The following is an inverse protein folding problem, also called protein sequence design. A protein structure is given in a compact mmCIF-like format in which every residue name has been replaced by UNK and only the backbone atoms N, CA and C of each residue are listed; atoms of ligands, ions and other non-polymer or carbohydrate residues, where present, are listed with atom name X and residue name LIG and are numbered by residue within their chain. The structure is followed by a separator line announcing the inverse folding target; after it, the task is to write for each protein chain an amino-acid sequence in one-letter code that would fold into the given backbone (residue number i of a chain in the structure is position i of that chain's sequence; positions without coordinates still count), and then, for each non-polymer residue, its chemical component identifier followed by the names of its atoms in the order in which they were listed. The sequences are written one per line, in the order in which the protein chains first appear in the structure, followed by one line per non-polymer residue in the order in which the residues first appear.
data_IF_248373450755
#
_entry.id   IF_248373450755
#
_cell.length_a   1.000
_cell.length_b   1.000
_cell.length_c   1.000
_cell.angle_alpha   90.00
_cell.angle_beta   90.00
_cell.angle_gamma   90.00
#
_symmetry.space_group_name_H-M   'P 1'
#
loop_
_entity.id
_entity.type
_entity.pdbx_description
1 polymer ?
#
# COMPACT_ATOMS: atom_id res chain seq x y z
N UNK A 1 -14.63 24.49 38.23
CA UNK A 1 -15.65 23.77 38.85
C UNK A 1 -15.11 21.74 38.12
N UNK A 2 -15.43 21.22 38.70
CA UNK A 2 -14.99 19.60 38.51
C UNK A 2 -15.60 19.08 37.39
N UNK A 3 -14.98 18.70 36.01
CA UNK A 3 -15.34 17.57 35.20
C UNK A 3 -14.35 16.69 35.62
N UNK A 4 -15.53 15.90 36.33
CA UNK A 4 -15.26 14.07 36.91
C UNK A 4 -14.08 13.46 36.36
N UNK A 5 -13.90 12.60 37.63
CA UNK A 5 -12.93 12.02 38.07
C UNK A 5 -13.14 10.65 37.11
N UNK A 6 -14.65 10.16 36.86
CA UNK A 6 -14.86 9.60 35.83
C UNK A 6 -14.21 9.52 34.20
N UNK A 7 -14.11 10.60 33.72
CA UNK A 7 -13.39 10.90 32.43
C UNK A 7 -12.19 10.60 32.67
N UNK A 8 -10.97 10.84 33.29
CA UNK A 8 -9.75 10.31 33.91
C UNK A 8 -9.96 8.71 33.60
N UNK A 9 -10.28 7.78 34.53
CA UNK A 9 -10.62 6.75 34.63
C UNK A 9 -11.61 5.62 33.58
N UNK A 10 -12.21 6.44 32.21
CA UNK A 10 -12.58 6.27 31.45
C UNK A 10 -11.12 5.99 30.28
N UNK A 11 -10.64 7.74 30.02
CA UNK A 11 -9.32 7.20 29.14
C UNK A 11 -8.01 6.23 30.27
N UNK A 12 -7.99 6.21 31.12
CA UNK A 12 -7.33 4.58 31.65
C UNK A 12 -7.55 3.83 31.18
N UNK A 13 -8.61 3.24 31.71
CA UNK A 13 -9.53 1.88 30.86
C UNK A 13 -9.22 1.93 29.23
N UNK A 14 -9.34 3.13 28.36
CA UNK A 14 -9.09 2.81 27.40
C UNK A 14 -7.66 2.31 26.66
N UNK A 15 -6.92 3.17 27.10
CA UNK A 15 -5.30 3.49 27.05
C UNK A 15 -4.57 1.67 27.50
N UNK A 16 -4.71 1.15 28.71
CA UNK A 16 -5.12 -0.23 29.13
C UNK A 16 -5.56 -1.09 28.02
N UNK A 17 -6.72 -1.13 27.46
CA UNK A 17 -7.26 -2.10 26.60
C UNK A 17 -6.77 -2.15 24.89
N UNK A 18 -5.96 -0.74 24.81
CA UNK A 18 -5.34 -0.32 23.50
C UNK A 18 -3.72 -1.18 23.82
N UNK A 19 -3.32 -1.07 24.67
CA UNK A 19 -2.08 -1.93 25.41
C UNK A 19 -2.12 -3.43 25.44
N UNK A 20 -3.49 -4.24 26.11
CA UNK A 20 -3.56 -5.44 25.99
C UNK A 20 -3.85 -5.93 24.75
N UNK A 21 -4.68 -4.96 23.61
CA UNK A 21 -4.80 -5.49 22.29
C UNK A 21 -3.64 -5.46 21.53
N UNK A 22 -2.40 -4.26 21.77
CA UNK A 22 -1.29 -4.71 20.85
C UNK A 22 -0.36 -5.58 21.31
N UNK A 23 -0.61 -6.13 23.12
CA UNK A 23 0.57 -6.97 23.33
C UNK A 23 0.14 -8.14 22.78
N UNK A 24 -1.45 -8.98 22.59
CA UNK A 24 -2.07 -9.92 21.81
C UNK A 24 -1.94 -9.48 20.41
N UNK A 25 -1.64 -8.81 19.46
CA UNK A 25 -1.71 -8.54 18.17
C UNK A 25 0.20 -8.71 18.13
N UNK A 26 1.34 -8.56 18.59
CA UNK A 26 2.75 -8.85 18.75
C UNK A 26 2.94 -10.71 19.05
N UNK A 27 2.20 -10.88 20.22
CA UNK A 27 2.19 -12.33 20.45
C UNK A 27 1.65 -13.38 19.75
N UNK A 28 0.41 -12.69 18.88
CA UNK A 28 0.10 -13.87 17.51
C UNK A 28 0.84 -13.54 16.60
N UNK A 29 1.56 -12.39 16.33
CA UNK A 29 3.08 -12.57 15.22
C UNK A 29 4.05 -12.87 15.81
N UNK A 30 4.66 -13.54 16.72
CA UNK A 30 5.60 -14.44 17.18
C UNK A 30 5.22 -15.87 17.09
N UNK A 31 4.05 -16.21 17.36
CA UNK A 31 3.12 -17.20 17.16
C UNK A 31 3.51 -17.79 15.87
N UNK A 32 3.35 -17.04 15.01
CA UNK A 32 3.19 -16.91 13.10
C UNK A 32 4.56 -17.41 12.89
N UNK A 33 5.80 -16.21 13.39
CA UNK A 33 7.30 -16.59 13.16
C UNK A 33 7.86 -17.31 13.78
N UNK A 34 7.37 -18.05 14.76
CA UNK A 34 8.06 -19.21 15.27
C UNK A 34 7.28 -20.62 15.01
N UNK A 35 6.22 -20.53 14.56
CA UNK A 35 5.71 -21.70 13.49
C UNK A 35 6.30 -21.43 12.25
N UNK A 36 6.54 -20.34 11.19
CA UNK A 36 7.08 -20.73 10.16
C UNK A 36 8.56 -20.72 10.33
N UNK A 37 9.61 -20.82 11.35
CA UNK A 37 11.22 -21.00 11.34
C UNK A 37 10.70 -22.59 11.80
N UNK A 38 9.91 -22.94 12.97
CA UNK A 38 9.33 -24.31 12.60
C UNK A 38 9.43 -25.35 11.65
N UNK A 39 8.85 -25.05 10.69
CA UNK A 39 8.57 -25.67 9.79
C UNK A 39 10.15 -25.36 8.92
N UNK A 40 10.95 -24.38 8.49
CA UNK A 40 11.91 -24.10 7.87
C UNK A 40 12.66 -24.83 8.53
N UNK A 41 12.70 -24.79 9.83
CA UNK A 41 14.32 -25.76 10.42
C UNK A 41 13.70 -27.41 10.15
N UNK A 42 12.33 -27.71 10.51
CA UNK A 42 11.87 -29.12 10.05
C UNK A 42 12.64 -29.46 8.50
N UNK A 43 12.31 -28.79 7.40
CA UNK A 43 12.72 -29.07 5.99
C UNK A 43 13.65 -29.35 6.19
N UNK A 44 14.85 -28.12 6.52
CA UNK A 44 16.24 -28.31 6.46
C UNK A 44 17.00 -29.55 7.20
N UNK A 45 16.25 -29.75 8.51
CA UNK A 45 16.99 -30.42 9.25
C UNK A 45 17.01 -32.03 8.04
N UNK A 46 15.21 -32.18 7.26
CA UNK A 46 15.27 -33.54 6.53
C UNK A 46 16.35 -33.54 5.37
N UNK A 47 16.17 -32.54 5.03
CA UNK A 47 17.32 -32.22 3.30
C UNK A 47 18.56 -32.77 4.18
N UNK A 48 18.51 -32.19 5.06
CA UNK A 48 20.48 -32.69 6.07
C UNK A 48 20.51 -33.86 5.90
N UNK A 49 19.65 -34.77 6.33
CA UNK A 49 19.14 -36.34 6.68
C UNK A 49 19.39 -37.25 5.83
N UNK A 50 18.63 -36.40 4.56
CA UNK A 50 18.38 -37.33 3.40
C UNK A 50 19.86 -37.29 2.62
N UNK A 51 20.74 -35.83 1.96
CA UNK A 51 21.48 -36.02 1.68
C UNK A 51 22.77 -36.59 2.44
N UNK A 52 22.94 -36.75 4.15
CA UNK A 52 23.66 -37.81 4.90
C UNK A 52 23.46 -38.93 4.12
N UNK A 53 22.40 -39.63 3.95
CA UNK A 53 22.06 -40.76 3.80
C UNK A 53 22.51 -41.35 2.19
N UNK A 54 22.56 -40.46 1.24
CA UNK A 54 22.80 -40.19 0.31
C UNK A 54 24.75 -40.42 0.08
N UNK A 55 25.53 -39.62 1.03
CA UNK A 55 26.76 -39.50 1.19
C UNK A 55 27.67 -40.79 1.67
N UNK A 56 26.45 -42.03 2.34
CA UNK A 56 27.19 -42.41 3.34
C UNK A 56 26.79 -44.11 2.17
N UNK A 57 25.49 -43.78 1.27
CA UNK A 57 25.66 -45.06 0.03
C UNK A 57 25.53 -44.51 -1.41
N UNK A 58 27.03 -44.94 -1.71
CA UNK A 58 26.95 -44.57 -3.06
C UNK A 58 26.49 -45.82 -3.65
N UNK A 59 25.43 -46.50 -4.00
CA UNK A 59 24.72 -47.50 -4.33
C UNK A 59 23.53 -47.71 -4.54
N UNK A 60 23.03 -46.95 -5.71
CA UNK A 60 21.36 -48.00 -6.48
C UNK A 60 20.64 -46.60 -5.59
N UNK A 61 20.48 -45.29 -6.27
CA UNK A 61 18.82 -44.93 -6.71
C UNK A 61 18.77 -44.88 -8.25
N UNK A 62 18.05 -45.85 -8.81
CA UNK A 62 17.57 -45.81 -10.14
C UNK A 62 17.02 -44.22 -10.57
N UNK A 63 17.30 -44.10 -11.85
CA UNK A 63 16.70 -42.40 -12.00
C UNK A 63 14.79 -42.90 -11.87
N UNK A 64 14.50 -43.85 -11.92
CA UNK A 64 12.92 -44.03 -11.61
C UNK A 64 12.75 -43.90 -10.03
N UNK A 65 13.60 -44.00 -9.40
CA UNK A 65 13.02 -43.25 -7.61
C UNK A 65 13.02 -41.89 -7.71
N UNK A 66 13.93 -41.39 -8.64
CA UNK A 66 13.63 -39.34 -8.52
C UNK A 66 12.42 -39.14 -9.28
N UNK A 67 12.13 -39.85 -10.42
CA UNK A 67 11.23 -39.06 -11.13
C UNK A 67 9.65 -39.31 -10.62
N UNK A 68 9.55 -40.64 -9.89
CA UNK A 68 8.92 -41.04 -8.97
C UNK A 68 8.47 -40.24 -7.97
N UNK A 69 9.73 -39.54 -7.24
CA UNK A 69 9.26 -38.36 -6.40
C UNK A 69 8.92 -36.94 -6.74
N UNK A 70 9.46 -36.84 -7.85
CA UNK A 70 8.75 -35.30 -9.00
C UNK A 70 7.64 -35.78 -9.07
N UNK A 71 7.34 -36.76 -9.51
CA UNK A 71 5.34 -36.81 -9.72
C UNK A 71 4.75 -36.83 -9.10
N UNK A 72 5.55 -36.91 -7.76
CA UNK A 72 4.33 -36.84 -6.05
C UNK A 72 4.18 -35.91 -5.81
N UNK A 73 5.49 -34.63 -5.82
CA UNK A 73 5.46 -33.94 -5.43
C UNK A 73 4.81 -32.59 -6.46
N UNK A 74 4.76 -32.50 -7.90
CA UNK A 74 3.60 -32.19 -8.93
C UNK A 74 2.28 -32.42 -8.39
N UNK A 75 1.98 -33.37 -8.13
CA UNK A 75 0.84 -33.93 -7.57
C UNK A 75 0.13 -33.53 -6.43
N UNK A 76 1.29 -33.42 -5.33
CA UNK A 76 0.47 -32.63 -4.52
C UNK A 76 0.53 -31.19 -4.14
N UNK A 77 1.54 -30.03 -5.19
CA UNK A 77 1.05 -28.78 -5.68
C UNK A 77 0.08 -28.72 -6.65
N UNK A 78 -0.70 -29.43 -7.20
CA UNK A 78 -2.05 -29.37 -8.60
C UNK A 78 -3.05 -29.63 -7.01
N UNK A 79 -2.94 -30.11 -6.11
CA UNK A 79 -3.56 -30.62 -5.00
C UNK A 79 -4.30 -28.73 -4.01
N UNK A 80 -2.95 -29.04 -3.60
CA UNK A 80 -3.01 -27.73 -3.09
C UNK A 80 -3.33 -26.46 -3.84
N UNK A 81 -3.30 -26.29 -5.37
CA UNK A 81 -3.84 -25.30 -6.05
C UNK A 81 -5.12 -25.26 -6.86
N UNK A 82 -5.80 -26.39 -6.08
CA UNK A 82 -7.11 -27.03 -6.61
C UNK A 82 -8.17 -26.78 -5.31
N UNK A 83 -7.35 -26.81 -4.27
CA UNK A 83 -8.10 -26.36 -3.27
C UNK A 83 -8.15 -24.66 -2.82
N UNK A 84 -7.18 -24.25 -3.47
CA UNK A 84 -7.04 -22.80 -2.99
C UNK A 84 -8.19 -21.83 -4.34
N UNK A 85 -8.02 -22.50 -5.25
CA UNK A 85 -9.35 -21.55 -6.39
C UNK A 85 -10.87 -22.26 -5.64
N UNK A 86 -10.97 -23.45 -5.10
CA UNK A 86 -12.59 -23.64 -3.98
C UNK A 86 -13.03 -22.66 -3.13
N UNK A 87 -12.09 -21.92 -2.42
CA UNK A 87 -11.86 -21.02 -1.63
C UNK A 87 -12.25 -19.54 -1.78
N UNK A 88 -11.52 -19.22 -2.85
CA UNK A 88 -11.84 -18.10 -3.34
C UNK A 88 -13.37 -17.77 -3.72
N UNK A 89 -13.98 -18.33 -4.47
CA UNK A 89 -15.42 -18.42 -4.63
C UNK A 89 -16.85 -18.68 -3.87
N UNK A 90 -16.15 -18.81 -2.69
CA UNK A 90 -17.41 -18.94 -1.83
C UNK A 90 -17.81 -17.99 -0.63
N UNK A 91 -16.47 -17.01 -0.62
CA UNK A 91 -16.47 -15.59 -0.03
C UNK A 91 -16.35 -14.43 -0.39
N UNK A 92 -16.56 -14.38 -1.47
CA UNK A 92 -16.83 -12.95 -2.27
C UNK A 92 -18.28 -12.33 -1.91
N UNK A 93 -18.28 -11.52 -1.39
CA UNK A 93 -19.86 -10.71 -0.87
C UNK A 93 -20.15 -10.05 -2.24
N UNK A 94 -21.24 -10.15 -2.23
CA UNK A 94 -22.79 -9.97 -3.48
C UNK A 94 -22.48 -8.42 -3.94
N UNK A 95 -21.71 -7.94 -3.23
CA UNK A 95 -21.09 -6.69 -3.89
C UNK A 95 -20.38 -6.23 -5.43
N UNK A 96 -19.22 -7.29 -5.07
CA UNK A 96 -18.56 -7.42 -5.93
C UNK A 96 -18.90 -8.17 -7.17
N UNK A 97 -20.00 -8.99 -6.88
CA UNK A 97 -20.89 -9.33 -8.22
C UNK A 97 -21.41 -8.65 -9.53
N UNK A 98 -21.73 -7.49 -8.89
CA UNK A 98 -22.70 -6.64 -9.14
C UNK A 98 -21.51 -5.41 -10.27
N UNK A 99 -20.15 -5.47 -9.79
CA UNK A 99 -19.00 -4.38 -10.26
C UNK A 99 -18.69 -5.44 -11.50
N UNK A 100 -18.71 -6.42 -11.47
CA UNK A 100 -17.96 -7.47 -12.71
C UNK A 100 -19.08 -7.49 -13.95
N UNK A 101 -20.73 -7.08 -13.62
CA UNK A 101 -21.44 -7.40 -14.78
C UNK A 101 -21.63 -5.88 -15.71
N UNK A 102 -20.66 -5.11 -14.97
CA UNK A 102 -20.91 -3.76 -15.39
C UNK A 102 -19.68 -3.35 -17.06
N UNK A 103 -18.53 -4.38 -17.40
CA UNK A 103 -17.37 -4.57 -17.73
C UNK A 103 -17.70 -5.15 -19.30
N UNK A 104 -19.10 -4.72 -19.92
CA UNK A 104 -19.88 -5.38 -20.66
C UNK A 104 -20.14 -4.54 -22.17
N UNK A 105 -19.69 -3.70 -22.64
CA UNK A 105 -20.56 -2.78 -23.85
C UNK A 105 -19.04 -1.93 -24.04
N UNK A 106 -18.49 -1.81 -25.54
CA UNK A 106 -18.77 -1.13 -26.93
C UNK A 106 -17.30 -0.45 -27.02
N UNK A 107 -16.35 -0.87 -27.96
CA UNK A 107 -15.80 0.17 -29.23
C UNK A 107 -14.49 0.45 -28.80
N UNK A 108 -13.72 0.52 -29.42
CA UNK A 108 -12.71 0.99 -30.04
C UNK A 108 -12.22 2.60 -29.93
N UNK A 109 -11.67 2.53 -28.87
CA UNK A 109 -10.76 3.75 -29.10
C UNK A 109 -9.31 3.83 -27.92
N UNK A 110 -8.03 3.99 -28.52
CA UNK A 110 -6.57 3.88 -28.21
C UNK A 110 -6.79 4.32 -26.52
N UNK A 111 -6.37 3.51 -25.48
CA UNK A 111 -6.35 3.57 -24.25
C UNK A 111 -5.77 4.88 -23.71
N UNK A 112 -7.06 6.18 -23.45
CA UNK A 112 -6.90 7.16 -22.76
C UNK A 112 -7.13 6.86 -21.43
N UNK A 113 -6.54 6.50 -20.41
CA UNK A 113 -6.85 5.95 -19.16
C UNK A 113 -7.09 7.21 -18.29
N UNK A 114 -8.24 7.67 -18.22
CA UNK A 114 -8.11 9.42 -18.32
C UNK A 114 -9.37 8.80 -17.68
N UNK A 115 -9.45 8.38 -15.89
CA UNK A 115 -10.13 8.86 -15.08
C UNK A 115 -10.88 10.05 -15.47
N UNK A 116 -12.35 10.10 -14.66
CA UNK A 116 -12.53 11.47 -15.05
C UNK A 116 -12.32 12.75 -14.08
N UNK A 117 -11.84 13.80 -14.19
CA UNK A 117 -11.08 14.60 -13.41
C UNK A 117 -12.26 15.18 -12.42
N UNK A 118 -12.14 15.57 -11.43
CA UNK A 118 -12.62 16.05 -10.48
C UNK A 118 -12.84 17.55 -10.05
N UNK A 119 -13.39 17.78 -10.95
CA UNK A 119 -13.34 19.98 -11.29
C UNK A 119 -14.48 20.38 -10.29
N UNK A 120 -14.40 19.77 -8.89
CA UNK A 120 -15.58 20.46 -7.89
C UNK A 120 -15.05 21.32 -6.72
N UNK A 121 -13.86 21.85 -6.61
CA UNK A 121 -13.61 22.39 -5.74
C UNK A 121 -13.80 23.98 -6.08
N UNK A 122 -13.76 24.46 -5.07
CA UNK A 122 -14.78 25.93 -4.61
C UNK A 122 -13.40 27.02 -5.10
N UNK A 123 -14.15 28.16 -5.14
CA UNK A 123 -13.01 28.87 -5.87
C UNK A 123 -11.85 29.42 -5.01
N UNK A 124 -12.34 29.27 -3.82
CA UNK A 124 -11.27 29.82 -2.08
C UNK A 124 -10.22 28.48 -1.78
N UNK A 125 -10.46 27.37 -2.47
CA UNK A 125 -9.87 25.96 -2.50
C UNK A 125 -9.16 25.42 -3.66
N UNK A 126 -9.16 26.56 -4.43
CA UNK A 126 -8.60 26.12 -5.96
C UNK A 126 -6.66 26.66 -5.85
N UNK A 127 -6.31 25.16 -5.85
CA UNK A 127 -4.82 25.99 -6.34
C UNK A 127 -4.20 25.90 -7.27
N UNK A 128 -3.63 26.33 -8.11
CA UNK A 128 -2.43 26.93 -9.56
C UNK A 128 -2.43 25.64 -9.80
N UNK A 129 -2.37 25.15 -10.98
CA UNK A 129 -1.77 23.74 -12.00
C UNK A 129 -1.00 24.59 -12.58
N UNK A 130 -1.17 26.23 -13.02
CA UNK A 130 -0.12 26.05 -13.83
C UNK A 130 0.53 27.57 -13.50
N UNK A 131 1.72 27.37 -12.51
CA UNK A 131 2.32 28.66 -11.74
C UNK A 131 3.35 28.98 -12.76
N UNK A 132 3.19 28.95 -14.33
CA UNK A 132 4.00 29.84 -14.93
C UNK A 132 4.19 31.08 -15.42
N UNK A 133 4.73 32.08 -16.19
CA UNK A 133 4.30 33.25 -16.30
C UNK A 133 3.58 33.51 -17.58
N UNK A 134 3.70 32.71 -18.19
CA UNK A 134 2.69 32.65 -19.48
C UNK A 134 1.19 32.17 -19.73
N UNK A 135 0.22 33.12 -20.11
CA UNK A 135 -0.97 32.53 -19.78
C UNK A 135 -1.00 31.13 -20.08
N UNK A 136 -2.46 30.60 -19.20
CA UNK A 136 -2.97 29.25 -19.34
C UNK A 136 -3.79 29.07 -20.02
N UNK A 137 -3.85 28.20 -20.96
CA UNK A 137 -4.98 27.76 -21.87
C UNK A 137 -5.64 26.54 -21.61
N UNK A 138 -6.73 26.32 -21.91
CA UNK A 138 -7.52 25.20 -21.86
C UNK A 138 -6.89 24.02 -22.04
N UNK A 139 -6.22 23.69 -23.39
CA UNK A 139 -5.92 22.53 -23.89
C UNK A 139 -4.53 22.24 -23.27
N UNK A 140 -3.72 22.89 -22.78
CA UNK A 140 -2.89 23.04 -22.09
C UNK A 140 -2.77 22.63 -20.55
N UNK A 141 -3.76 22.97 -19.96
CA UNK A 141 -4.10 22.53 -18.65
C UNK A 141 -4.74 21.37 -18.62
N UNK A 142 -5.92 20.99 -19.52
CA UNK A 142 -6.29 19.48 -19.88
C UNK A 142 -5.08 18.65 -20.04
N UNK A 143 -4.01 18.74 -20.67
CA UNK A 143 -3.18 18.18 -20.94
C UNK A 143 -1.90 17.96 -19.92
N UNK A 144 -1.72 18.80 -18.53
CA UNK A 144 -1.36 18.26 -17.37
C UNK A 144 -2.88 17.34 -16.28
N UNK A 145 -3.84 17.12 -17.12
CA UNK A 145 -5.03 16.56 -16.08
C UNK A 145 -5.43 17.57 -15.12
N UNK A 146 -5.24 18.87 -15.55
CA UNK A 146 -6.11 19.72 -14.48
C UNK A 146 -7.19 20.26 -15.44
N UNK A 147 -8.20 21.18 -14.22
CA UNK A 147 -9.63 21.38 -14.30
C UNK A 147 -9.16 23.16 -14.93
N UNK A 148 -9.97 23.16 -15.87
CA UNK A 148 -10.10 24.20 -16.59
C UNK A 148 -11.62 25.43 -16.17
N UNK A 149 -11.45 26.35 -16.09
CA UNK A 149 -12.56 27.51 -15.61
C UNK A 149 -12.20 28.84 -16.26
N UNK A 150 -12.70 29.35 -17.42
CA UNK A 150 -12.63 30.07 -18.06
C UNK A 150 -13.01 31.29 -17.20
N UNK A 151 -13.75 31.56 -16.43
CA UNK A 151 -14.85 33.05 -15.86
C UNK A 151 -14.27 32.66 -13.94
N UNK A 152 -13.17 32.76 -13.76
CA UNK A 152 -13.25 32.61 -12.12
C UNK A 152 -14.18 34.36 -11.52
N UNK A 153 -14.97 33.66 -10.72
CA UNK A 153 -15.69 34.96 -9.86
C UNK A 153 -14.93 36.20 -8.98
N UNK A 154 -13.86 35.40 -8.55
CA UNK A 154 -13.01 36.22 -7.45
C UNK A 154 -12.00 36.07 -8.12
N UNK A 155 -11.00 37.60 -8.33
CA UNK A 155 -9.76 37.92 -8.74
C UNK A 155 -9.20 37.43 -8.14
N UNK A 156 -8.03 36.65 -9.03
CA UNK A 156 -6.93 36.20 -8.15
C UNK A 156 -6.83 34.57 -8.05
N UNK A 157 -7.99 34.16 -8.44
CA UNK A 157 -8.63 32.39 -8.85
C UNK A 157 -8.00 32.23 -9.69
N UNK A 158 -7.42 31.17 -9.85
CA UNK A 158 -6.49 30.29 -10.90
C UNK A 158 -7.62 29.79 -11.76
N UNK A 159 -7.46 29.98 -13.28
CA UNK A 159 -7.90 29.39 -14.52
C UNK A 159 -7.75 27.78 -14.47
N UNK A 160 -6.43 27.84 -14.27
CA UNK A 160 -5.99 26.32 -14.31
C UNK A 160 -5.64 25.91 -12.77
N UNK A 161 -6.66 25.33 -12.61
CA UNK A 161 -6.42 24.43 -10.80
C UNK A 161 -6.16 22.83 -10.75
N UNK A 162 -5.80 22.09 -9.77
CA UNK A 162 -5.46 20.76 -9.81
C UNK A 162 -6.94 20.19 -9.48
N UNK A 163 -7.23 19.32 -9.84
CA UNK A 163 -9.07 18.28 -9.30
C UNK A 163 -8.08 18.15 -7.75
N UNK A 164 -9.89 17.74 -7.39
CA UNK A 164 -10.15 17.80 -5.91
C UNK A 164 -8.78 15.80 -5.98
N UNK A 165 -9.10 14.79 -7.04
CA UNK A 165 -8.83 13.89 -6.59
C UNK A 165 -7.29 14.05 -7.60
N UNK A 166 -6.76 15.16 -7.87
CA UNK A 166 -4.90 14.63 -8.16
C UNK A 166 -4.22 13.58 -7.49
N UNK A 167 -3.70 13.19 -7.92
CA UNK A 167 -2.93 12.02 -7.28
C UNK A 167 -1.72 12.50 -7.16
N UNK A 168 -1.05 12.67 -5.77
CA UNK A 168 0.36 13.29 -5.27
C UNK A 168 1.21 12.12 -4.80
N UNK A 169 2.23 12.57 -4.35
CA UNK A 169 3.04 11.39 -3.54
C UNK A 169 1.91 10.74 -2.09
N UNK A 170 1.90 9.49 -2.64
CA UNK A 170 1.27 8.96 -1.44
C UNK A 170 2.64 8.64 -0.49
N UNK A 171 2.25 8.28 1.33
CA UNK A 171 2.68 7.37 2.30
C UNK A 171 2.58 5.97 2.26
N UNK A 172 4.08 5.78 2.00
CA UNK A 172 3.87 4.05 1.37
C UNK A 172 4.51 3.23 3.40
N UNK A 173 5.35 4.20 3.90
CA UNK A 173 5.78 3.31 4.92
C UNK A 173 5.86 4.06 5.94
N UNK A 174 5.82 3.71 7.61
CA UNK A 174 5.73 4.95 8.17
C UNK A 174 6.70 4.21 9.67
N UNK A 175 7.76 5.02 9.97
CA UNK A 175 8.42 4.58 11.53
C UNK A 175 8.90 5.41 12.31
N UNK A 176 8.68 5.14 13.70
CA UNK A 176 9.01 6.08 14.66
C UNK A 176 10.71 5.89 14.86
N UNK A 177 11.19 7.27 15.22
CA UNK A 177 12.33 7.35 15.20
C UNK A 177 12.75 7.67 16.98
N UNK A 178 13.56 7.06 17.60
CA UNK A 178 13.72 6.89 19.12
C UNK A 178 14.66 8.27 19.59
N UNK A 179 15.83 8.60 18.18
CA UNK A 179 17.08 9.34 18.92
C UNK A 179 17.27 9.60 17.33
N UNK A 180 17.09 11.44 16.71
CA UNK A 180 16.08 11.72 17.56
C UNK A 180 14.54 11.77 17.50
N UNK A 181 14.16 12.35 19.02
CA UNK A 181 12.58 11.45 18.67
C UNK A 181 11.37 12.11 17.30
N UNK A 182 10.75 11.57 16.80
CA UNK A 182 10.48 11.80 15.40
C UNK A 182 9.66 10.40 14.88
N UNK A 183 9.49 10.95 13.84
CA UNK A 183 8.95 9.77 12.77
C UNK A 183 9.94 9.70 11.02
N UNK A 184 9.71 9.07 10.63
CA UNK A 184 10.61 8.66 9.21
C UNK A 184 9.07 7.81 8.22
N UNK A 185 9.03 8.68 6.89
CA UNK A 185 7.84 8.25 6.11
C UNK A 185 8.64 8.09 4.52
N UNK A 186 8.22 7.06 3.95
CA UNK A 186 8.89 6.74 2.79
C UNK A 186 7.21 7.64 1.60
N UNK A 187 7.70 8.75 0.47
CA UNK A 187 6.82 8.87 0.11
C UNK A 187 6.68 8.47 -1.31
N UNK A 188 5.95 8.17 -1.88
CA UNK A 188 6.02 7.29 -3.52
C UNK A 188 5.06 8.21 -4.49
N UNK A 189 5.45 8.49 -5.57
CA UNK A 189 4.32 8.76 -6.44
C UNK A 189 4.60 7.62 -7.91
N UNK A 190 3.47 7.61 -8.13
CA UNK A 190 3.45 6.73 -9.34
C UNK A 190 3.25 7.56 -10.33
N UNK A 191 3.14 8.31 -10.69
CA UNK A 191 2.66 9.24 -12.26
C UNK A 191 3.57 10.38 -12.18
N UNK A 192 4.88 11.05 -13.02
CA UNK A 192 5.49 11.62 -13.03
C UNK A 192 4.42 13.17 -13.05
N UNK A 193 4.58 13.82 -12.36
CA UNK A 193 4.25 15.22 -12.95
C UNK A 193 4.71 15.76 -13.96
N UNK A 194 3.93 17.30 -14.48
CA UNK A 194 4.50 17.62 -15.83
C UNK A 194 5.17 18.46 -15.31
N UNK A 195 6.37 18.45 -14.31
CA UNK A 195 7.80 18.97 -14.34
C UNK A 195 8.57 18.38 -14.83
N UNK A 196 9.93 18.79 -15.06
CA UNK A 196 10.89 17.95 -15.46
C UNK A 196 11.35 17.44 -14.12
N UNK A 197 12.36 16.59 -14.59
CA UNK A 197 13.46 15.48 -13.46
C UNK A 197 12.60 15.66 -11.71
N UNK A 198 11.02 14.78 -12.03
CA UNK A 198 10.37 14.05 -10.44
C UNK A 198 11.54 13.57 -9.81
N UNK A 199 11.67 13.82 -8.46
CA UNK A 199 11.93 12.48 -7.80
C UNK A 199 10.70 11.33 -7.30
N UNK A 200 10.79 10.36 -7.56
CA UNK A 200 9.68 9.57 -7.63
C UNK A 200 9.54 9.02 -6.08
N UNK A 201 10.98 8.59 -5.49
CA UNK A 201 10.64 8.47 -3.76
C UNK A 201 11.48 9.46 -3.27
N UNK A 202 10.91 10.02 -2.25
CA UNK A 202 11.61 10.88 -1.00
C UNK A 202 11.04 10.67 0.68
N UNK A 203 11.97 10.93 1.02
CA UNK A 203 11.95 10.27 2.66
C UNK A 203 11.84 11.44 3.20
N UNK A 204 10.78 11.71 4.41
CA UNK A 204 10.01 12.66 5.30
C UNK A 204 11.14 11.85 6.33
N UNK A 205 11.00 13.02 6.92
CA UNK A 205 11.88 13.20 8.55
C UNK A 205 10.94 14.24 9.18
N UNK A 206 10.29 13.87 10.79
CA UNK A 206 9.42 14.16 11.58
C UNK A 206 10.32 14.51 12.64
N UNK A 207 10.99 15.56 12.75
CA UNK A 207 11.89 15.32 14.37
C UNK A 207 11.08 16.59 15.36
N UNK A 208 10.68 15.90 16.53
CA UNK A 208 10.43 16.50 17.65
C UNK A 208 11.02 16.89 18.39
N UNK A 209 11.54 18.47 18.42
CA UNK A 209 12.74 19.06 18.91
C UNK A 209 12.41 19.72 19.95
N UNK A 210 11.62 20.18 20.20
CA UNK A 210 10.92 20.61 21.79
C UNK A 210 9.69 20.59 21.87
N UNK A 211 9.07 20.39 22.76
CA UNK A 211 7.38 20.84 22.84
C UNK A 211 6.18 22.02 22.15
N UNK A 212 7.17 23.14 21.68
CA UNK A 212 6.71 23.76 20.79
C UNK A 212 7.19 24.06 19.45
N UNK A 213 8.20 23.19 18.85
CA UNK A 213 9.01 23.47 17.73
C UNK A 213 8.83 22.06 16.83
N UNK A 214 8.57 21.89 16.01
CA UNK A 214 8.28 20.30 14.82
C UNK A 214 9.60 21.11 13.96
N UNK A 215 10.14 20.80 13.56
CA UNK A 215 11.01 20.40 12.35
C UNK A 215 10.51 19.11 11.63
N UNK A 216 10.27 19.39 10.42
CA UNK A 216 9.93 18.64 8.73
C UNK A 216 10.79 19.11 7.19
N UNK A 217 11.52 17.52 7.80
CA UNK A 217 12.03 17.66 6.08
C UNK A 217 11.94 16.60 5.12
N UNK A 218 11.77 16.97 4.11
CA UNK A 218 11.75 16.08 2.82
C UNK A 218 12.91 16.23 1.92
#
# INVERSE_FOLDING_TARGET
MAKTKEDREFLLGKELRDEEALARLKQHRLQRYNFTLGLVSGLLASCVVIVMLFAFHPGSVSDTVINDIETSFQSAEDRLGADIEQVLEETAPEEIKSLLEGIGSKTGQPANNSRPLSCKASESDRFDCWPHHYMASETLCQARNCCWNPNPSTQGVPYCFYPDDYVSYTVTHVSDSVSPPGMTATLARETASPYPSDVLQLQLDVTYETYNRLHVKV
#
